data_IF_016674235984
#
_entry.id   IF_016674235984
#
_cell.length_a   1.000
_cell.length_b   1.000
_cell.length_c   1.000
_cell.angle_alpha   90.00
_cell.angle_beta   90.00
_cell.angle_gamma   90.00
#
_symmetry.space_group_name_H-M   'P 1'
#
loop_
_entity.id
_entity.type
_entity.pdbx_description
1 polymer ?
#
# COMPACT_ATOMS: atom_id res chain seq x y z
N UNK A 1 -28.02 13.69 29.96
CA UNK A 1 -28.17 13.09 28.80
C UNK A 1 -27.42 13.84 27.92
N UNK A 2 -25.97 13.85 27.93
CA UNK A 2 -25.42 14.43 26.94
C UNK A 2 -24.07 13.41 26.06
N UNK A 3 -25.09 13.73 24.85
CA UNK A 3 -24.57 12.91 23.97
C UNK A 3 -22.78 13.03 23.43
N UNK A 4 -22.63 12.47 23.67
CA UNK A 4 -20.89 12.50 23.03
C UNK A 4 -20.92 12.74 21.87
N UNK A 5 -20.27 13.72 21.13
CA UNK A 5 -19.51 13.91 19.75
C UNK A 5 -17.89 13.90 20.40
N UNK A 6 -17.31 13.69 18.78
CA UNK A 6 -16.32 13.23 18.24
C UNK A 6 -15.25 12.07 18.88
N UNK A 7 -15.71 10.69 17.61
CA UNK A 7 -14.51 10.36 17.34
C UNK A 7 -14.02 10.39 15.83
N UNK A 8 -14.21 11.35 15.52
CA UNK A 8 -13.65 11.48 14.17
C UNK A 8 -12.17 11.24 14.00
N UNK A 9 -11.46 10.48 12.62
CA UNK A 9 -10.04 10.21 12.46
C UNK A 9 -8.96 10.53 12.59
N UNK A 10 -8.18 10.61 13.81
CA UNK A 10 -6.89 12.01 13.83
C UNK A 10 -6.57 11.85 12.38
N UNK A 11 -6.30 13.31 11.65
CA UNK A 11 -5.92 13.44 10.68
C UNK A 11 -4.31 13.88 10.80
N UNK A 12 -3.68 12.71 10.14
CA UNK A 12 -2.13 12.93 9.87
C UNK A 12 -1.71 14.72 10.19
N UNK A 13 -0.76 14.69 11.08
CA UNK A 13 -0.06 16.26 11.13
C UNK A 13 0.43 16.77 10.10
N UNK A 14 0.32 17.75 9.43
CA UNK A 14 1.00 18.58 8.33
C UNK A 14 2.80 18.14 7.94
N UNK A 15 3.20 18.08 9.15
CA UNK A 15 4.52 17.64 9.40
C UNK A 15 5.29 16.15 8.84
N UNK A 16 3.95 15.60 8.88
CA UNK A 16 4.63 14.22 8.59
C UNK A 16 3.72 13.86 7.16
N UNK A 17 2.89 14.60 6.32
CA UNK A 17 2.95 14.67 5.20
C UNK A 17 3.83 15.24 4.91
N UNK A 18 4.25 16.30 5.24
CA UNK A 18 5.86 16.77 4.59
C UNK A 18 7.27 16.07 4.27
N UNK A 19 7.11 15.64 5.65
CA UNK A 19 8.67 14.79 5.75
C UNK A 19 8.43 12.91 5.23
N UNK A 20 7.32 12.68 4.72
CA UNK A 20 6.80 11.54 3.70
C UNK A 20 7.13 12.11 2.10
N UNK A 21 6.59 13.19 2.24
CA UNK A 21 6.94 14.05 0.42
C UNK A 21 7.93 14.15 0.39
N UNK A 22 8.93 14.71 1.53
CA UNK A 22 10.44 14.74 1.25
C UNK A 22 11.56 13.70 0.94
N UNK A 23 10.63 12.60 1.47
CA UNK A 23 11.36 11.27 1.80
C UNK A 23 11.40 11.15 0.10
N UNK A 24 9.82 10.90 -0.58
CA UNK A 24 9.80 10.08 -1.58
C UNK A 24 10.41 11.03 -2.66
N UNK A 25 11.02 12.49 -2.38
CA UNK A 25 11.53 13.28 -3.82
C UNK A 25 12.86 12.77 -3.65
N UNK A 26 13.71 12.00 -2.38
CA UNK A 26 15.01 11.82 -1.89
C UNK A 26 14.92 9.99 -2.28
N UNK A 27 14.12 9.56 -3.04
CA UNK A 27 13.30 8.04 -3.04
C UNK A 27 13.77 8.24 -4.51
N UNK A 28 15.45 7.47 -5.49
CA UNK A 28 15.61 7.14 -6.39
C UNK A 28 14.93 6.22 -7.39
N UNK A 29 13.70 6.64 -7.49
CA UNK A 29 12.85 6.00 -8.77
C UNK A 29 13.41 6.25 -10.23
N UNK A 30 14.48 5.70 -10.41
CA UNK A 30 15.16 5.68 -11.50
C UNK A 30 14.47 5.69 -12.89
N UNK A 31 14.25 7.16 -13.61
CA UNK A 31 14.08 7.68 -14.77
C UNK A 31 14.12 6.63 -15.60
N UNK A 32 13.36 5.94 -16.50
CA UNK A 32 13.10 4.89 -18.01
C UNK A 32 12.37 5.38 -18.99
N UNK A 33 13.19 6.72 -19.42
CA UNK A 33 12.21 7.30 -20.24
C UNK A 33 11.24 6.53 -21.15
N UNK A 34 11.37 4.94 -21.00
CA UNK A 34 11.01 3.78 -22.31
C UNK A 34 10.42 2.67 -21.83
N UNK A 35 9.98 2.85 -20.62
CA UNK A 35 8.89 1.97 -19.85
C UNK A 35 7.60 2.53 -18.96
N UNK A 36 7.04 1.74 -19.39
CA UNK A 36 5.29 2.22 -18.68
C UNK A 36 6.06 2.12 -16.72
N UNK A 37 5.75 2.77 -16.30
CA UNK A 37 6.22 2.68 -14.49
C UNK A 37 5.09 1.15 -14.29
N UNK A 38 5.39 0.89 -12.68
CA UNK A 38 4.88 -0.56 -12.79
C UNK A 38 4.71 -0.35 -11.22
N UNK A 39 3.55 0.03 -10.52
CA UNK A 39 3.06 0.22 -8.86
C UNK A 39 2.18 -1.01 -8.66
N UNK A 40 3.04 -1.62 -7.72
CA UNK A 40 2.49 -2.47 -7.07
C UNK A 40 1.24 -1.89 -5.63
N UNK A 41 0.11 -2.23 -6.02
CA UNK A 41 -0.91 -1.31 -5.11
C UNK A 41 -1.48 -2.04 -3.63
N UNK A 42 -1.18 -2.68 -2.89
CA UNK A 42 -1.70 -3.62 -1.54
C UNK A 42 -2.08 -3.25 -0.81
N UNK A 43 -3.52 -3.83 0.02
CA UNK A 43 -4.01 -3.14 0.86
C UNK A 43 -5.05 -4.43 1.66
N UNK A 44 -4.70 -4.21 3.08
CA UNK A 44 -5.26 -4.62 4.04
C UNK A 44 -7.01 -4.60 4.41
N UNK A 45 -7.55 -5.86 3.40
CA UNK A 45 -8.87 -6.40 3.26
C UNK A 45 -9.62 -6.29 4.39
N UNK A 46 -9.32 -6.81 6.32
CA UNK A 46 -9.73 -7.20 6.94
C UNK A 46 -11.21 -6.38 7.17
N UNK A 47 -12.60 -7.08 7.87
CA UNK A 47 -13.61 -6.53 8.10
C UNK A 47 -13.80 -5.16 8.71
N UNK A 48 -12.16 -4.75 9.62
CA UNK A 48 -12.91 -3.41 10.35
C UNK A 48 -13.00 -2.34 9.50
N UNK A 49 -12.47 -2.35 8.41
CA UNK A 49 -12.63 -1.31 7.50
C UNK A 49 -13.23 -1.43 6.19
N UNK A 50 -14.44 -1.62 6.27
CA UNK A 50 -15.77 -1.25 5.12
C UNK A 50 -15.99 0.09 4.94
N UNK A 51 -16.06 0.73 6.11
CA UNK A 51 -16.35 2.49 5.74
C UNK A 51 -15.24 3.22 5.37
N UNK A 52 -14.16 2.72 5.84
CA UNK A 52 -13.03 3.66 5.53
C UNK A 52 -12.17 3.47 3.56
N UNK A 53 -12.48 1.66 3.40
CA UNK A 53 -12.89 1.47 1.64
C UNK A 53 -13.18 2.26 1.03
N UNK A 54 -14.91 2.37 1.61
CA UNK A 54 -15.55 2.79 0.57
C UNK A 54 -15.18 4.37 0.25
N UNK A 55 -14.84 5.23 1.19
CA UNK A 55 -13.88 6.33 1.13
C UNK A 55 -13.24 6.67 0.38
N UNK A 56 -12.08 5.59 0.81
CA UNK A 56 -10.88 5.31 -0.32
C UNK A 56 -11.21 5.33 -1.54
N UNK A 57 -11.86 4.45 -1.76
CA UNK A 57 -12.59 4.11 -3.60
C UNK A 57 -13.05 5.56 -3.83
N UNK A 58 -13.96 6.00 -3.16
CA UNK A 58 -14.38 7.35 -3.95
C UNK A 58 -12.90 8.60 -4.18
N UNK A 59 -12.35 8.63 -3.36
CA UNK A 59 -11.00 9.74 -3.02
C UNK A 59 -9.94 8.77 -4.58
N UNK A 60 -9.36 7.94 -4.09
CA UNK A 60 -8.50 6.75 -5.38
C UNK A 60 -9.01 7.30 -6.87
N UNK A 61 -10.39 6.96 -6.78
CA UNK A 61 -11.04 6.83 -8.32
C UNK A 61 -10.32 8.66 -8.90
N UNK A 62 -10.09 9.66 -8.18
CA UNK A 62 -10.31 10.89 -8.72
C UNK A 62 -8.71 10.97 -8.82
N UNK A 63 -7.40 10.35 -8.21
CA UNK A 63 -6.18 10.36 -8.15
C UNK A 63 -5.80 9.24 -9.15
N UNK A 64 -6.11 8.39 -9.71
CA UNK A 64 -5.93 7.60 -10.65
C UNK A 64 -6.38 7.91 -12.00
N UNK A 65 -7.90 8.46 -12.18
CA UNK A 65 -8.04 8.82 -13.33
C UNK A 65 -7.09 10.15 -13.65
N UNK A 66 -6.45 11.17 -12.91
CA UNK A 66 -5.33 12.28 -13.03
C UNK A 66 -4.05 11.64 -13.20
N UNK A 67 -4.02 10.45 -12.76
CA UNK A 67 -2.43 10.09 -12.96
C UNK A 67 -2.54 9.00 -14.47
N UNK A 68 -3.54 8.09 -14.83
CA UNK A 68 -3.33 7.34 -16.17
C UNK A 68 -3.61 8.37 -17.26
N UNK A 69 -3.79 10.01 -17.23
CA UNK A 69 -3.89 10.94 -18.36
C UNK A 69 -2.51 11.16 -18.10
N UNK A 70 -1.64 11.12 -17.71
CA UNK A 70 -0.47 11.95 -17.67
C UNK A 70 0.26 10.52 -18.12
N UNK A 71 -0.39 9.10 -18.76
CA UNK A 71 0.59 8.25 -19.51
C UNK A 71 1.14 7.38 -19.05
N UNK A 72 1.90 6.25 -19.26
CA UNK A 72 2.89 5.12 -18.31
C UNK A 72 3.12 5.06 -17.04
N UNK A 73 2.20 4.32 -16.73
CA UNK A 73 1.90 3.50 -15.58
C UNK A 73 0.84 2.61 -15.75
N UNK A 74 1.35 1.57 -14.98
CA UNK A 74 0.59 0.38 -14.72
C UNK A 74 0.55 -0.49 -13.36
N UNK A 75 -0.59 -0.53 -12.93
CA UNK A 75 -1.17 -1.04 -11.48
C UNK A 75 -1.47 -2.15 -11.41
N UNK A 76 -1.36 -2.80 -10.20
CA UNK A 76 -1.60 -3.58 -9.72
C UNK A 76 -2.17 -3.88 -8.62
N UNK A 77 -3.56 -4.25 -8.42
CA UNK A 77 -3.45 -4.32 -6.89
C UNK A 77 -3.69 -5.37 -6.62
N UNK A 78 -3.69 -5.57 -5.00
CA UNK A 78 -3.12 -6.86 -4.62
C UNK A 78 -4.14 -6.69 -3.12
N UNK A 79 -4.99 -7.24 -2.35
CA UNK A 79 -5.28 -7.42 -1.37
C UNK A 79 -5.14 -8.77 -0.38
N UNK A 80 -5.27 -8.60 0.62
CA UNK A 80 -5.50 -10.03 1.97
C UNK A 80 -6.87 -9.47 2.76
N UNK A 81 -7.19 -10.88 2.97
CA UNK A 81 -8.37 -10.92 3.78
C UNK A 81 -9.02 -12.26 4.07
N UNK A 82 -9.82 -12.33 5.39
CA UNK A 82 -10.47 -13.43 5.30
C UNK A 82 -9.73 -14.35 5.71
N UNK A 83 -9.89 -15.91 5.71
CA UNK A 83 -9.08 -16.86 5.94
C UNK A 83 -8.05 -17.48 5.34
N UNK A 84 -6.77 -16.99 5.03
CA UNK A 84 -5.66 -17.07 4.27
C UNK A 84 -6.18 -16.84 2.36
N UNK A 85 -7.04 -15.87 2.78
CA UNK A 85 -7.31 -15.14 1.37
C UNK A 85 -6.22 -13.83 0.63
N UNK A 86 -5.82 -14.20 -0.83
CA UNK A 86 -4.90 -13.53 -1.23
C UNK A 86 -4.89 -13.06 -2.67
N UNK A 87 -5.58 -11.96 -2.63
CA UNK A 87 -5.45 -12.15 -4.57
C UNK A 87 -4.47 -10.69 -5.06
N UNK A 88 -4.32 -11.12 -6.48
CA UNK A 88 -3.93 -9.62 -6.93
C UNK A 88 -4.55 -9.84 -8.25
N UNK A 89 -5.19 -8.47 -8.58
CA UNK A 89 -5.42 -8.32 -10.15
C UNK A 89 -4.63 -8.53 -11.28
N UNK A 90 -4.72 -8.79 -12.76
CA UNK A 90 -4.40 -8.35 -13.80
C UNK A 90 -3.57 -6.79 -13.28
N UNK A 91 -2.32 -6.83 -14.01
CA UNK A 91 -1.70 -5.28 -14.48
C UNK A 91 -2.16 -4.37 -15.37
N UNK A 92 -2.87 -3.46 -14.70
CA UNK A 92 -3.76 -2.68 -15.74
C UNK A 92 -3.36 -1.21 -15.31
N UNK A 93 -3.35 -0.26 -17.22
CA UNK A 93 -3.35 0.78 -17.06
C UNK A 93 -4.71 2.06 -17.45
N UNK A 94 -5.19 1.13 -17.36
CA UNK A 94 -7.01 1.79 -17.64
C UNK A 94 -7.68 2.06 -16.28
N UNK A 95 -7.80 3.01 -15.72
CA UNK A 95 -8.16 3.42 -14.59
C UNK A 95 -9.82 3.22 -14.37
N UNK A 96 -10.12 2.74 -15.32
CA UNK A 96 -11.74 2.26 -15.41
C UNK A 96 -11.70 1.02 -15.11
N UNK A 97 -10.92 -0.34 -15.30
CA UNK A 97 -10.59 -1.40 -14.41
C UNK A 97 -9.95 -1.41 -13.22
N UNK A 98 -9.23 -0.41 -13.00
CA UNK A 98 -8.61 -0.07 -11.50
C UNK A 98 -9.73 0.37 -10.78
N UNK A 99 -10.71 1.04 -10.83
CA UNK A 99 -11.70 1.37 -10.36
C UNK A 99 -12.69 0.11 -9.94
N UNK A 100 -12.80 -0.56 -11.17
CA UNK A 100 -13.91 -0.95 -11.06
C UNK A 100 -13.32 -2.76 -10.10
N UNK A 101 -11.74 -3.04 -10.24
CA UNK A 101 -11.27 -4.06 -9.40
C UNK A 101 -11.19 -3.48 -8.10
N UNK A 102 -10.92 -2.04 -7.50
CA UNK A 102 -11.62 -1.29 -6.31
C UNK A 102 -12.81 -1.79 -5.53
N UNK A 103 -13.65 -1.44 -6.49
CA UNK A 103 -15.20 -1.14 -6.19
C UNK A 103 -15.30 -2.71 -6.06
N UNK A 104 -14.71 -3.69 -6.39
CA UNK A 104 -15.32 -5.46 -6.32
C UNK A 104 -14.83 -6.15 -5.05
N UNK A 105 -13.92 -5.38 -4.42
CA UNK A 105 -13.27 -5.42 -2.88
C UNK A 105 -13.92 -5.66 -2.20
N UNK A 106 -14.16 -6.94 -1.10
CA UNK A 106 -15.30 -6.98 0.02
C UNK A 106 -14.41 -7.14 1.38
N UNK A 107 -14.48 -6.33 2.47
CA UNK A 107 -13.57 -6.58 3.21
C UNK A 107 -14.38 -7.56 4.58
N UNK A 108 -13.10 -8.87 4.74
CA UNK A 108 -13.38 -10.04 5.16
C UNK A 108 -13.33 -10.18 6.44
N UNK A 109 -13.52 -10.81 8.11
CA UNK A 109 -12.65 -11.04 9.43
C UNK A 109 -11.92 -11.91 8.68
N UNK A 110 -10.11 -11.68 9.10
CA UNK A 110 -9.23 -12.15 8.69
C UNK A 110 -7.76 -11.99 9.49
N UNK A 111 -6.90 -12.56 9.70
CA UNK A 111 -5.45 -12.35 9.61
C UNK A 111 -4.83 -11.09 9.18
N UNK A 112 -3.71 -10.54 9.61
CA UNK A 112 -2.64 -9.64 8.48
C UNK A 112 -2.13 -10.58 8.13
N UNK A 113 -1.67 -10.32 6.43
CA UNK A 113 -1.16 -11.08 6.06
C UNK A 113 0.51 -10.53 4.75
N UNK A 114 0.60 -9.27 5.55
CA UNK A 114 1.61 -8.62 4.94
C UNK A 114 2.78 -9.45 4.22
N UNK A 115 2.54 -10.62 4.83
CA UNK A 115 3.85 -11.37 4.24
C UNK A 115 3.34 -12.27 2.99
N UNK A 116 2.15 -11.95 2.61
CA UNK A 116 1.63 -13.23 1.43
C UNK A 116 1.76 -11.61 0.05
N UNK A 117 2.09 -10.61 0.34
CA UNK A 117 1.67 -9.16 -0.40
C UNK A 117 3.50 -9.25 -0.73
N UNK A 118 4.44 -9.22 0.36
CA UNK A 118 5.85 -9.75 -0.05
C UNK A 118 6.26 -10.21 -0.38
N UNK A 119 5.94 -12.00 -0.66
CA UNK A 119 6.02 -12.82 -1.54
C UNK A 119 5.85 -12.39 -2.88
N UNK A 120 4.18 -11.97 -3.27
CA UNK A 120 4.12 -11.56 -4.33
C UNK A 120 4.78 -10.51 -4.92
N UNK A 121 5.08 -9.32 -4.12
CA UNK A 121 5.58 -8.51 -4.70
C UNK A 121 6.90 -9.12 -5.10
N UNK A 122 7.92 -10.04 -4.22
CA UNK A 122 9.57 -10.76 -4.65
C UNK A 122 9.30 -11.23 -6.38
N UNK A 123 8.04 -12.33 -6.00
CA UNK A 123 7.77 -13.28 -7.41
C UNK A 123 7.47 -12.40 -8.87
N UNK A 124 6.87 -11.27 -8.48
CA UNK A 124 6.43 -9.91 -9.56
C UNK A 124 7.70 -9.35 -10.09
N UNK A 125 8.46 -8.92 -9.39
CA UNK A 125 9.78 -8.51 -9.17
C UNK A 125 10.68 -8.56 -10.11
N UNK A 126 10.71 -10.42 -10.24
CA UNK A 126 11.36 -11.42 -11.13
C UNK A 126 11.14 -11.28 -12.58
N UNK A 127 9.92 -11.14 -12.61
CA UNK A 127 8.71 -11.27 -13.57
C UNK A 127 9.57 -9.83 -14.70
N UNK A 128 9.34 -8.55 -14.24
CA UNK A 128 9.59 -7.64 -14.40
C UNK A 128 9.71 -6.28 -13.18
N UNK A 129 10.25 -5.52 -13.68
CA UNK A 129 11.02 -4.47 -12.21
C UNK A 129 9.25 -3.97 -11.92
N UNK A 130 9.41 -4.13 -10.42
CA UNK A 130 8.23 -2.91 -10.29
C UNK A 130 8.99 -1.92 -9.71
N UNK A 131 8.45 -0.55 -9.68
CA UNK A 131 8.98 0.46 -9.32
C UNK A 131 8.51 1.26 -7.97
N UNK A 132 7.52 0.54 -7.40
CA UNK A 132 7.09 1.38 -5.94
C UNK A 132 6.08 -0.16 -5.45
N UNK A 133 6.05 -0.49 -4.38
CA UNK A 133 4.82 -0.89 -3.57
C UNK A 133 4.67 0.00 -2.73
N UNK A 134 3.14 0.25 -2.95
CA UNK A 134 2.68 0.83 -1.82
C UNK A 134 1.51 0.19 -1.14
N UNK A 135 1.77 0.28 0.25
CA UNK A 135 0.69 -0.95 0.91
C UNK A 135 -0.27 0.31 2.26
N UNK A 136 -1.15 -0.36 2.62
CA UNK A 136 -1.93 0.39 3.60
C UNK A 136 -2.51 -0.76 3.96
N UNK A 137 -2.58 -0.53 5.43
CA UNK A 137 -3.16 -1.10 6.81
C UNK A 137 -3.18 -0.87 8.14
N UNK A 138 -3.39 -1.30 8.87
CA UNK A 138 -3.51 -0.88 10.62
C UNK A 138 -2.66 -1.90 11.57
N UNK A 139 -2.82 -3.10 11.16
CA UNK A 139 -2.02 -4.31 12.12
C UNK A 139 -0.88 -4.93 11.58
N UNK A 140 -0.64 -5.52 12.59
CA UNK A 140 0.88 -6.30 12.47
C UNK A 140 0.76 -7.64 12.99
N UNK A 141 0.35 -8.73 12.78
CA UNK A 141 -0.13 -10.21 13.56
C UNK A 141 1.08 -11.30 13.68
N UNK A 142 2.12 -10.99 12.25
CA UNK A 142 3.19 -12.27 11.53
C UNK A 142 4.19 -11.96 12.27
N UNK A 143 5.46 -12.67 12.07
CA UNK A 143 6.75 -12.77 12.61
C UNK A 143 7.86 -11.70 11.84
N UNK A 144 8.09 -10.46 12.77
CA UNK A 144 8.74 -9.25 12.02
C UNK A 144 9.80 -10.05 10.89
N UNK A 145 10.51 -10.65 11.61
CA UNK A 145 11.87 -11.07 10.99
C UNK A 145 11.88 -11.60 10.09
N UNK A 146 10.35 -12.78 9.65
CA UNK A 146 10.13 -13.04 8.00
C UNK A 146 10.08 -12.01 7.53
N UNK A 147 9.14 -10.72 7.56
CA UNK A 147 8.69 -9.81 6.73
C UNK A 147 9.85 -9.00 6.32
N UNK A 148 10.78 -8.65 7.52
CA UNK A 148 12.20 -7.64 7.16
C UNK A 148 13.00 -8.71 6.26
N UNK A 149 13.44 -9.37 6.50
CA UNK A 149 14.04 -10.04 5.26
C UNK A 149 13.83 -10.25 3.61
N UNK A 150 12.28 -10.04 3.63
CA UNK A 150 11.62 -9.90 2.58
C UNK A 150 11.40 -8.52 2.08
N UNK A 151 11.44 -7.46 2.96
CA UNK A 151 11.63 -6.43 3.00
C UNK A 151 13.16 -6.08 2.28
N UNK A 152 14.29 -6.56 2.83
CA UNK A 152 15.28 -6.41 2.72
C UNK A 152 15.62 -6.89 1.00
N UNK A 153 15.31 -7.72 0.55
CA UNK A 153 15.37 -8.45 -0.42
C UNK A 153 14.96 -7.40 -1.74
N UNK A 154 13.69 -6.73 -1.55
CA UNK A 154 12.88 -5.85 -2.05
C UNK A 154 14.01 -4.51 -2.32
N UNK A 155 14.30 -4.15 -1.38
CA UNK A 155 15.32 -3.80 -1.55
C UNK A 155 16.49 -3.74 -2.23
N UNK A 156 16.81 -4.42 -2.39
CA UNK A 156 18.06 -5.22 -3.22
C UNK A 156 17.73 -4.85 -4.52
N UNK A 157 16.18 -5.18 -4.77
CA UNK A 157 15.67 -5.68 -6.02
C UNK A 157 15.09 -3.94 -6.63
N UNK A 158 15.60 -2.49 -5.63
CA UNK A 158 15.23 -1.21 -6.04
C UNK A 158 14.15 -1.02 -5.91
N UNK A 159 13.11 -1.63 -5.51
CA UNK A 159 11.41 -1.93 -4.98
C UNK A 159 11.17 -1.30 -3.74
N UNK A 160 11.34 0.38 -3.14
CA UNK A 160 10.59 1.00 -2.44
C UNK A 160 9.32 0.86 -1.91
N UNK A 161 9.44 0.27 -0.37
CA UNK A 161 7.92 0.26 0.10
C UNK A 161 7.07 1.20 0.55
N UNK A 162 6.19 2.21 0.21
CA UNK A 162 5.58 3.45 0.87
C UNK A 162 4.76 2.42 1.39
N UNK A 163 4.48 2.87 3.02
CA UNK A 163 3.48 2.08 3.83
C UNK A 163 3.36 3.56 4.64
N UNK A 164 1.36 3.42 4.23
CA UNK A 164 0.61 4.04 4.95
C UNK A 164 -0.40 2.84 6.30
N UNK A 165 -0.10 3.55 7.00
CA UNK A 165 -0.98 2.93 8.64
C UNK A 165 -2.23 3.42 8.38
N UNK A 166 -3.19 2.98 8.57
CA UNK A 166 -4.09 3.26 9.06
C UNK A 166 -4.33 3.24 10.93
N UNK A 167 -5.04 4.27 11.67
CA UNK A 167 -5.13 3.32 13.32
C UNK A 167 -3.37 4.23 13.81
N UNK A 168 -3.72 3.43 15.18
CA UNK A 168 -2.22 4.12 15.81
C UNK A 168 -1.95 2.94 16.25
N UNK A 169 -1.60 1.83 15.79
CA UNK A 169 -1.24 0.54 16.49
C UNK A 169 0.15 0.36 16.64
N UNK A 170 1.23 0.59 17.91
CA UNK A 170 2.22 0.73 17.86
C UNK A 170 3.41 -0.31 17.39
N UNK A 171 2.52 -1.25 17.48
CA UNK A 171 3.24 -2.31 16.67
C UNK A 171 3.61 -2.10 15.38
N UNK A 172 2.39 -2.14 14.57
CA UNK A 172 2.51 -1.58 13.09
C UNK A 172 3.23 -0.63 12.69
N UNK A 173 3.09 0.40 13.59
CA UNK A 173 4.13 1.48 13.56
C UNK A 173 5.55 1.28 13.32
N UNK A 174 5.97 0.45 14.33
CA UNK A 174 7.07 0.05 14.29
C UNK A 174 7.78 -0.99 12.96
N UNK A 175 6.90 -2.09 12.59
CA UNK A 175 6.90 -3.02 11.95
C UNK A 175 7.13 -1.81 10.57
N UNK A 176 6.06 -1.39 10.31
CA UNK A 176 6.33 -0.49 9.05
C UNK A 176 7.02 0.38 8.97
N UNK A 177 7.75 1.35 10.08
CA UNK A 177 8.92 2.05 9.73
C UNK A 177 10.01 1.10 8.84
N UNK A 178 10.09 -0.06 9.71
CA UNK A 178 11.51 -0.92 9.75
C UNK A 178 11.06 -1.91 7.87
N UNK A 179 10.11 -1.73 7.77
CA UNK A 179 10.18 -2.32 6.84
C UNK A 179 10.28 -1.41 5.32
N UNK A 180 9.67 0.06 5.31
CA UNK A 180 10.48 1.13 4.72
C UNK A 180 11.24 1.90 4.69
N UNK A 181 12.32 1.81 5.91
CA UNK A 181 13.92 1.67 5.71
C UNK A 181 14.60 0.81 5.34
N UNK A 182 13.91 -0.69 5.43
CA UNK A 182 14.96 -2.01 4.79
C UNK A 182 14.74 -1.45 3.08
N UNK A 183 13.16 -0.90 2.32
CA UNK A 183 13.22 -1.74 1.07
C UNK A 183 13.94 -0.11 0.67
N UNK A 184 14.76 1.36 1.35
CA UNK A 184 14.82 2.57 0.76
C UNK A 184 13.29 3.45 0.61
N UNK A 185 11.93 3.05 0.81
CA UNK A 185 10.81 3.68 0.62
C UNK A 185 10.86 4.43 2.13
N UNK A 186 9.24 4.67 2.13
CA UNK A 186 8.88 6.09 3.46
C UNK A 186 7.26 4.98 4.45
N UNK A 187 7.12 5.82 5.44
CA UNK A 187 6.17 5.39 5.98
C UNK A 187 5.51 6.86 6.77
N UNK A 188 4.14 6.88 6.38
CA UNK A 188 3.37 7.66 7.19
C UNK A 188 2.19 7.18 7.77
N UNK A 189 1.60 7.73 8.60
CA UNK A 189 0.59 7.62 9.68
C UNK A 189 -0.91 8.72 8.92
#
# INVERSE_FOLDING_TARGET
>A
MTRSRDKLPQTSARAEVDSFIDAIKTTAVGHVADQNGRLLFAMDATASRETVWDRACHIQGQMFNETVSIGGLSVQLAHYGGFMEFAATPWTSSAHDLLHYMTAIRCHAGQTQIGQVLKHALAESRRARIHALVFVGDAMEEDPDALYKMAGELGILGVPMFLFQDGSDPVAEGAFRRLAGLSHGAYCR
#
